data_IF_866381488482
#
_entry.id   IF_866381488482
#
_cell.length_a   1.000
_cell.length_b   1.000
_cell.length_c   1.000
_cell.angle_alpha   90.00
_cell.angle_beta   90.00
_cell.angle_gamma   90.00
#
_symmetry.space_group_name_H-M   'P 1'
#
loop_
_entity.id
_entity.type
_entity.pdbx_description
1 polymer ?
#
# COMPACT_ATOMS: atom_id res chain seq x y z
N UNK A 1 3.32 38.81 39.80
CA UNK A 1 4.56 38.06 39.29
C UNK A 1 4.35 36.68 37.91
N UNK A 2 4.05 37.60 36.77
CA UNK A 2 3.71 36.50 35.86
C UNK A 2 4.95 36.19 35.06
N UNK A 3 4.86 34.26 35.34
CA UNK A 3 5.89 33.67 34.95
C UNK A 3 5.58 33.65 33.56
N UNK A 4 6.75 34.14 33.10
CA UNK A 4 7.68 33.96 31.85
C UNK A 4 7.75 32.74 31.00
N UNK A 5 6.54 31.88 30.13
CA UNK A 5 6.81 30.79 29.46
C UNK A 5 8.14 30.91 28.78
N UNK A 6 9.24 29.77 29.14
CA UNK A 6 9.99 29.39 28.52
C UNK A 6 10.05 29.29 27.12
N UNK A 7 10.89 30.33 26.24
CA UNK A 7 10.29 30.39 25.17
C UNK A 7 11.61 29.59 24.26
N UNK A 8 11.30 28.41 23.64
CA UNK A 8 12.30 27.07 23.20
C UNK A 8 12.49 27.84 21.81
N UNK A 9 13.59 28.17 21.28
CA UNK A 9 14.28 28.69 20.05
C UNK A 9 14.63 27.43 19.26
N UNK A 10 13.71 26.98 18.61
CA UNK A 10 13.80 25.44 17.94
C UNK A 10 14.64 25.92 16.70
N UNK A 11 15.70 26.76 16.69
CA UNK A 11 16.06 26.88 15.17
C UNK A 11 17.59 27.25 15.53
N UNK A 12 18.50 26.06 16.05
CA UNK A 12 19.98 26.37 15.71
C UNK A 12 19.99 26.41 14.02
N UNK A 13 20.90 27.59 13.49
CA UNK A 13 20.80 28.10 12.35
C UNK A 13 21.47 26.95 11.93
N UNK A 14 20.69 26.94 10.35
CA UNK A 14 21.02 25.56 9.51
C UNK A 14 22.57 25.57 9.11
N UNK A 15 23.12 24.36 9.54
CA UNK A 15 24.65 24.27 8.98
C UNK A 15 25.09 24.43 7.39
N UNK A 16 25.07 25.12 7.29
CA UNK A 16 25.89 25.33 5.29
C UNK A 16 27.09 24.87 5.08
N UNK A 17 26.88 23.42 4.13
CA UNK A 17 28.26 22.96 3.35
C UNK A 17 28.13 23.43 2.24
N UNK A 18 29.06 24.03 1.40
CA UNK A 18 29.75 23.98 -0.14
C UNK A 18 30.64 23.72 -0.48
N UNK A 19 30.24 23.59 -2.15
CA UNK A 19 32.23 22.93 -2.48
C UNK A 19 32.19 21.55 -2.23
N UNK A 20 33.41 21.31 -2.63
CA UNK A 20 34.33 19.53 -2.43
C UNK A 20 33.54 18.94 -1.57
N UNK A 21 33.43 19.91 0.06
CA UNK A 21 32.90 19.35 1.49
C UNK A 21 31.46 18.80 1.65
N UNK A 22 30.72 19.86 1.09
CA UNK A 22 29.15 18.67 0.44
C UNK A 22 28.88 18.20 -0.41
N UNK A 23 29.47 17.31 -1.27
CA UNK A 23 30.00 17.01 -2.01
C UNK A 23 30.20 15.45 -1.42
N UNK A 24 31.38 15.50 -1.13
CA UNK A 24 31.91 14.48 -0.01
C UNK A 24 30.98 14.37 1.04
N UNK A 25 30.73 14.92 1.81
CA UNK A 25 29.36 14.48 2.62
C UNK A 25 28.21 13.91 2.51
N UNK A 26 27.39 15.00 0.78
CA UNK A 26 26.68 14.05 0.66
C UNK A 26 26.89 12.00 -0.09
N UNK A 27 28.12 12.45 -0.66
CA UNK A 27 28.78 10.69 -1.28
C UNK A 27 28.49 9.69 0.33
N UNK A 28 29.30 10.57 1.23
CA UNK A 28 29.63 9.65 2.51
C UNK A 28 28.51 8.86 3.17
N UNK A 29 27.37 10.35 3.16
CA UNK A 29 26.05 9.84 3.62
C UNK A 29 25.06 8.49 3.14
N UNK A 30 24.95 8.52 1.46
CA UNK A 30 24.76 7.53 0.92
C UNK A 30 25.45 6.30 0.61
N UNK A 31 26.85 6.52 0.90
CA UNK A 31 27.40 5.10 1.51
C UNK A 31 26.91 4.46 2.77
N UNK A 32 26.88 5.04 3.14
CA UNK A 32 26.34 4.61 5.05
C UNK A 32 25.22 4.06 4.79
N UNK A 33 24.13 4.78 4.37
CA UNK A 33 22.89 3.54 3.90
C UNK A 33 23.13 2.99 3.26
N UNK A 34 23.38 3.01 2.09
CA UNK A 34 24.09 1.01 1.55
C UNK A 34 24.63 0.69 2.71
N UNK A 35 25.99 0.94 3.44
CA UNK A 35 25.99 -0.14 3.88
C UNK A 35 25.44 -0.86 5.20
N UNK A 36 24.37 0.11 5.56
CA UNK A 36 23.75 -0.48 6.58
C UNK A 36 23.06 -1.49 6.36
N UNK A 37 22.61 -1.81 4.54
CA UNK A 37 21.47 -2.73 4.38
C UNK A 37 22.48 -3.46 3.72
N UNK A 38 23.58 -3.93 3.17
CA UNK A 38 24.30 -4.23 2.11
C UNK A 38 24.20 -5.97 2.92
N UNK A 39 24.00 -5.95 4.13
CA UNK A 39 24.08 -7.18 4.84
C UNK A 39 22.89 -8.32 4.52
N UNK A 40 21.37 -7.47 4.04
CA UNK A 40 20.32 -8.04 3.79
C UNK A 40 19.99 -8.66 2.38
N UNK A 41 21.76 -8.50 1.87
CA UNK A 41 21.12 -8.61 0.01
C UNK A 41 22.13 -10.35 -0.46
N UNK A 42 21.47 -10.84 -1.11
CA UNK A 42 22.49 -12.39 -1.27
C UNK A 42 21.35 -13.29 -0.58
N UNK A 43 22.30 -14.61 -1.10
CA UNK A 43 22.22 -15.81 -0.09
C UNK A 43 22.08 -16.18 0.80
N UNK A 44 23.27 -15.46 1.49
CA UNK A 44 23.57 -15.27 3.08
C UNK A 44 22.56 -13.92 3.98
N UNK A 45 21.99 -13.73 3.46
CA UNK A 45 21.38 -12.60 3.96
C UNK A 45 20.59 -12.25 5.10
N UNK A 46 20.89 -11.66 6.04
CA UNK A 46 20.33 -11.91 7.67
C UNK A 46 19.41 -10.52 7.84
N UNK A 47 18.40 -11.44 8.97
CA UNK A 47 17.36 -10.51 9.32
C UNK A 47 18.20 -9.09 10.12
N UNK A 48 17.33 -8.18 9.60
CA UNK A 48 17.54 -7.19 11.26
C UNK A 48 16.35 -6.94 12.02
N UNK A 49 17.20 -6.68 13.43
CA UNK A 49 16.07 -6.47 14.11
C UNK A 49 16.01 -4.65 14.20
N UNK A 50 14.73 -4.49 14.06
CA UNK A 50 14.94 -2.71 14.35
C UNK A 50 13.40 -2.39 15.60
N UNK A 51 14.12 -1.76 16.07
CA UNK A 51 12.75 -0.81 17.31
C UNK A 51 11.76 -0.37 16.68
N UNK A 52 10.75 -0.12 16.64
CA UNK A 52 9.70 0.97 16.23
C UNK A 52 9.94 2.12 16.83
N UNK A 53 9.78 3.34 17.17
CA UNK A 53 9.47 4.68 17.43
C UNK A 53 8.13 4.29 18.62
N UNK A 54 7.43 3.20 18.44
CA UNK A 54 5.67 2.71 19.34
C UNK A 54 7.08 1.37 20.44
N UNK A 55 7.67 1.38 20.54
CA UNK A 55 8.50 0.20 21.12
C UNK A 55 7.82 -1.38 20.77
N UNK A 56 7.51 -1.46 19.48
CA UNK A 56 7.39 -2.95 18.87
C UNK A 56 8.93 -2.77 18.12
N UNK A 57 9.12 -4.68 17.84
CA UNK A 57 10.41 -5.40 17.04
C UNK A 57 10.14 -5.59 15.71
N UNK A 58 10.93 -4.73 14.85
CA UNK A 58 10.39 -5.34 13.68
C UNK A 58 11.45 -6.40 12.74
N UNK A 59 11.71 -7.41 12.47
CA UNK A 59 12.67 -8.51 12.14
C UNK A 59 12.69 -8.68 10.71
N UNK A 60 12.77 -8.22 9.40
CA UNK A 60 12.73 -7.85 8.16
C UNK A 60 14.65 -8.05 7.59
N UNK A 61 14.36 -8.75 5.91
CA UNK A 61 15.30 -8.24 5.10
C UNK A 61 15.21 -7.34 4.48
N UNK A 62 14.01 -6.80 4.46
CA UNK A 62 13.48 -6.22 3.02
C UNK A 62 14.08 -4.40 3.53
N UNK A 63 15.06 -3.95 2.11
CA UNK A 63 15.58 -2.53 2.30
C UNK A 63 14.50 -1.28 2.77
N UNK A 64 13.75 -1.65 1.81
CA UNK A 64 12.60 -0.17 2.40
C UNK A 64 12.23 -0.71 3.39
N UNK A 65 11.57 -1.57 3.79
CA UNK A 65 10.99 -1.91 5.44
C UNK A 65 12.26 -1.11 6.30
N UNK A 66 13.32 -1.91 6.01
CA UNK A 66 14.60 -1.03 7.26
C UNK A 66 14.72 0.54 6.99
N UNK A 67 14.70 1.09 6.08
CA UNK A 67 15.02 1.81 5.81
C UNK A 67 13.74 3.27 6.34
N UNK A 68 12.85 2.79 6.32
CA UNK A 68 11.47 3.81 6.60
C UNK A 68 11.50 3.52 7.78
N UNK A 69 11.84 2.70 8.55
CA UNK A 69 11.71 2.63 10.16
C UNK A 69 13.27 3.34 10.71
N UNK A 70 14.42 4.11 9.95
CA UNK A 70 15.06 4.32 10.51
C UNK A 70 15.10 6.23 10.37
N UNK A 71 15.16 6.87 11.61
CA UNK A 71 15.42 8.76 11.41
C UNK A 71 16.73 8.54 10.91
N UNK A 72 16.50 9.73 9.75
CA UNK A 72 17.87 10.42 9.25
C UNK A 72 17.77 12.03 8.75
N UNK A 73 18.80 12.42 9.06
CA UNK A 73 18.95 13.69 9.56
C UNK A 73 19.78 14.23 7.96
N UNK A 74 20.29 13.47 7.24
CA UNK A 74 21.10 13.47 6.65
C UNK A 74 20.57 13.82 4.96
N UNK A 75 20.28 15.06 4.20
CA UNK A 75 19.50 15.63 2.58
C UNK A 75 19.35 14.16 2.14
N UNK A 76 20.71 13.77 1.87
CA UNK A 76 21.04 12.93 0.83
C UNK A 76 20.76 11.29 1.33
N UNK A 77 20.47 11.05 2.47
CA UNK A 77 20.75 10.07 2.79
C UNK A 77 18.98 10.09 3.05
N UNK A 78 18.34 10.79 3.33
CA UNK A 78 16.62 11.22 2.45
C UNK A 78 16.33 10.72 1.52
N UNK A 79 17.74 11.20 0.31
CA UNK A 79 16.56 11.05 -1.10
C UNK A 79 17.29 9.15 -1.24
N UNK A 80 17.97 8.67 -0.73
CA UNK A 80 18.39 7.11 -0.65
C UNK A 80 17.11 6.69 -0.40
N UNK A 81 16.83 6.93 0.95
CA UNK A 81 15.32 6.45 1.38
C UNK A 81 14.31 6.58 -0.08
N UNK A 82 13.66 7.68 -0.25
CA UNK A 82 12.80 7.98 -0.86
C UNK A 82 13.27 7.18 -2.41
N UNK A 83 14.47 6.89 -3.31
CA UNK A 83 14.57 6.00 -4.13
C UNK A 83 14.13 4.97 -3.40
N UNK A 84 13.98 4.06 -2.64
CA UNK A 84 13.86 2.84 -2.24
C UNK A 84 12.16 2.61 -1.74
N UNK A 85 11.85 3.92 -1.15
CA UNK A 85 10.26 4.02 -1.94
C UNK A 85 9.76 3.59 -3.36
N UNK A 86 10.31 4.62 -3.88
CA UNK A 86 10.05 5.27 -5.59
C UNK A 86 10.31 3.47 -6.10
N UNK A 87 10.78 2.98 -5.70
CA UNK A 87 11.23 1.43 -6.31
C UNK A 87 9.91 0.36 -6.12
N UNK A 88 10.00 0.37 -4.80
CA UNK A 88 8.86 -0.35 -3.68
C UNK A 88 7.50 -0.19 -4.30
N UNK A 89 7.40 1.04 -4.80
CA UNK A 89 5.90 2.05 -5.47
C UNK A 89 5.62 1.39 -6.37
N UNK A 90 6.82 0.96 -7.45
CA UNK A 90 6.60 0.46 -9.26
C UNK A 90 6.65 -0.44 -9.34
N UNK A 91 7.76 -1.63 -8.41
CA UNK A 91 8.35 -2.76 -8.79
C UNK A 91 7.69 -3.53 -7.90
N UNK A 92 7.92 -3.33 -6.13
CA UNK A 92 7.71 -3.59 -4.94
C UNK A 92 8.77 -5.22 -4.98
N UNK A 93 9.95 -4.97 -5.53
CA UNK A 93 10.86 -5.54 -5.32
C UNK A 93 12.49 -5.09 -5.66
N UNK A 94 13.47 -5.66 -5.06
CA UNK A 94 14.68 -5.17 -5.30
C UNK A 94 15.10 -3.46 -4.57
N UNK A 95 14.33 -3.36 -3.91
CA UNK A 95 14.96 -2.36 -3.17
C UNK A 95 15.94 -2.20 -2.42
N UNK A 96 16.62 -3.32 -1.78
CA UNK A 96 17.75 -3.30 -1.38
C UNK A 96 19.13 -3.39 -2.23
N UNK A 97 18.49 -3.72 -3.76
CA UNK A 97 19.69 -3.85 -4.75
C UNK A 97 19.72 -2.26 -5.33
N UNK A 98 18.63 -1.45 -5.32
CA UNK A 98 18.60 -0.41 -6.09
C UNK A 98 19.39 1.30 -5.40
N UNK A 99 19.66 0.47 -3.49
CA UNK A 99 20.20 1.37 -2.89
C UNK A 99 21.95 0.96 -2.91
N UNK A 100 22.38 -0.14 -2.66
CA UNK A 100 23.76 -0.89 -2.87
C UNK A 100 23.62 -0.26 -4.03
N UNK A 101 23.26 -0.39 -5.31
CA UNK A 101 24.03 0.22 -6.69
C UNK A 101 24.47 1.64 -6.37
N UNK A 102 23.06 2.22 -5.98
CA UNK A 102 23.37 4.01 -5.74
C UNK A 102 24.33 4.37 -4.69
N UNK A 103 24.41 4.10 -3.99
CA UNK A 103 25.39 3.86 -2.97
C UNK A 103 27.04 3.60 -3.43
N UNK A 104 27.32 2.28 -3.95
CA UNK A 104 28.19 2.40 -4.69
C UNK A 104 28.89 2.76 -5.99
N UNK A 105 27.86 3.38 -6.95
CA UNK A 105 28.29 4.35 -7.98
C UNK A 105 28.63 5.46 -7.61
N UNK A 106 28.13 6.29 -6.24
CA UNK A 106 28.46 7.28 -5.72
C UNK A 106 29.74 7.29 -4.80
N UNK A 107 29.89 6.23 -4.55
CA UNK A 107 31.26 6.15 -4.06
C UNK A 107 32.30 6.14 -4.99
N UNK A 108 32.12 4.96 -6.06
CA UNK A 108 33.18 5.22 -7.62
C UNK A 108 33.58 6.76 -7.54
N UNK A 109 32.17 7.32 -7.52
CA UNK A 109 32.44 9.03 -8.09
C UNK A 109 33.37 9.72 -7.62
N UNK A 110 33.56 9.44 -5.84
CA UNK A 110 34.73 10.34 -5.75
C UNK A 110 36.20 9.97 -5.53
N UNK A 111 36.79 9.13 -6.08
CA UNK A 111 38.35 9.08 -6.41
C UNK A 111 38.20 10.07 -7.93
N UNK A 112 37.56 9.97 -8.54
CA UNK A 112 37.12 11.12 -9.78
C UNK A 112 36.95 12.80 -9.59
N UNK A 113 36.15 12.48 -8.48
CA UNK A 113 35.84 13.82 -7.69
C UNK A 113 37.48 14.58 -7.20
N UNK A 114 37.65 13.32 -6.87
CA UNK A 114 39.48 14.14 -6.10
C UNK A 114 40.61 14.20 -7.09
N UNK A 115 40.30 13.49 -8.16
CA UNK A 115 41.02 14.08 -9.21
C UNK A 115 40.42 15.23 -10.16
N UNK A 116 39.62 16.05 -10.07
CA UNK A 116 39.12 17.22 -10.25
C UNK A 116 38.54 17.04 -11.74
N UNK A 117 37.62 15.99 -11.76
CA UNK A 117 36.70 15.83 -13.32
C UNK A 117 35.53 16.07 -12.27
N UNK A 118 35.46 17.36 -13.49
CA UNK A 118 33.49 17.82 -13.14
C UNK A 118 32.98 16.48 -13.12
N UNK A 119 31.72 17.32 -12.37
CA UNK A 119 30.41 16.64 -12.19
C UNK A 119 29.54 16.01 -13.10
N UNK A 120 29.52 17.05 -13.98
CA UNK A 120 29.21 17.03 -15.27
C UNK A 120 29.21 15.93 -16.14
N UNK A 121 30.55 15.99 -16.26
CA UNK A 121 31.49 15.07 -16.90
C UNK A 121 31.15 13.56 -16.42
N UNK A 122 31.46 13.33 -15.20
CA UNK A 122 31.02 11.61 -14.49
C UNK A 122 29.44 11.43 -14.91
N UNK A 123 28.71 12.16 -14.45
CA UNK A 123 27.25 12.18 -14.65
C UNK A 123 26.68 11.57 -16.17
N UNK A 124 28.00 12.79 -17.36
CA UNK A 124 27.58 12.20 -18.77
C UNK A 124 27.51 11.14 -19.14
N UNK A 125 29.26 10.49 -18.80
CA UNK A 125 29.85 8.99 -18.19
C UNK A 125 28.96 8.29 -17.90
N UNK A 126 28.45 8.40 -16.20
CA UNK A 126 27.00 7.40 -15.94
C UNK A 126 25.60 7.09 -16.91
N UNK A 127 25.01 8.51 -17.59
CA UNK A 127 23.95 8.08 -18.71
C UNK A 127 24.54 7.34 -19.87
N UNK A 128 25.35 7.47 -20.36
CA UNK A 128 26.39 6.29 -21.53
C UNK A 128 26.03 5.14 -21.04
N UNK A 129 26.55 4.85 -20.23
CA UNK A 129 26.91 3.57 -19.48
C UNK A 129 25.83 2.70 -18.93
N UNK A 130 24.36 3.78 -18.49
CA UNK A 130 23.29 3.23 -18.28
C UNK A 130 22.30 2.73 -19.71
N UNK A 131 22.72 3.40 -20.62
CA UNK A 131 22.38 3.10 -22.19
C UNK A 131 22.52 1.84 -22.73
N UNK A 132 23.88 2.13 -22.53
CA UNK A 132 24.32 0.66 -22.66
C UNK A 132 24.09 -0.75 -22.11
N UNK A 133 23.82 -0.29 -20.81
CA UNK A 133 24.03 -1.56 -19.56
C UNK A 133 22.06 -1.90 -19.85
N UNK A 134 21.23 -0.94 -20.55
CA UNK A 134 20.02 -1.30 -20.90
C UNK A 134 20.23 -1.83 -21.99
N UNK A 135 20.95 -1.77 -22.86
CA UNK A 135 20.84 -2.49 -24.13
C UNK A 135 21.73 -3.94 -24.39
N UNK A 136 22.39 -3.90 -22.96
CA UNK A 136 22.79 -5.51 -22.87
C UNK A 136 21.98 -6.14 -22.33
N UNK A 137 21.16 -5.49 -20.92
CA UNK A 137 20.32 -6.68 -20.54
C UNK A 137 18.99 -6.94 -21.55
N UNK A 138 18.66 -6.01 -22.56
CA UNK A 138 17.41 -6.46 -23.04
C UNK A 138 18.12 -7.54 -24.13
N UNK A 139 19.18 -7.65 -24.28
CA UNK A 139 19.96 -8.65 -25.32
C UNK A 139 19.95 -10.10 -24.50
N UNK A 140 20.28 -10.25 -23.25
CA UNK A 140 20.23 -11.38 -22.39
C UNK A 140 18.93 -11.58 -22.23
N UNK A 141 17.69 -10.95 -21.84
CA UNK A 141 16.66 -11.37 -21.19
C UNK A 141 16.17 -12.55 -21.62
N UNK A 142 15.40 -13.44 -20.80
CA UNK A 142 14.61 -14.58 -20.99
C UNK A 142 13.28 -14.17 -21.30
N UNK A 143 12.72 -14.45 -21.94
CA UNK A 143 11.26 -14.13 -22.54
C UNK A 143 10.54 -15.41 -21.59
N UNK A 144 9.36 -14.91 -20.88
CA UNK A 144 8.61 -15.69 -19.97
C UNK A 144 7.54 -15.30 -20.77
N UNK A 145 6.53 -16.99 -20.66
CA UNK A 145 5.57 -16.90 -20.52
C UNK A 145 4.34 -16.84 -19.75
N UNK A 146 3.44 -15.45 -19.40
CA UNK A 146 3.17 -15.49 -18.33
C UNK A 146 1.32 -16.38 -18.24
N UNK A 147 1.53 -17.23 -19.30
CA UNK A 147 0.10 -18.41 -19.10
C UNK A 147 0.38 -19.26 -18.47
N UNK A 148 1.99 -19.49 -18.54
CA UNK A 148 2.04 -20.92 -17.74
C UNK A 148 2.59 -20.93 -16.57
N UNK A 149 1.79 -21.34 -15.57
CA UNK A 149 2.10 -21.34 -14.34
C UNK A 149 3.24 -21.58 -13.54
N UNK A 150 3.75 -22.82 -14.35
CA UNK A 150 5.10 -23.24 -13.81
C UNK A 150 6.29 -21.58 -14.14
N UNK A 151 6.13 -20.90 -15.06
CA UNK A 151 7.28 -20.52 -15.43
C UNK A 151 7.29 -19.28 -14.32
N UNK A 152 5.74 -19.10 -14.16
CA UNK A 152 5.14 -17.68 -12.75
C UNK A 152 5.71 -18.31 -11.99
N UNK A 153 5.51 -19.29 -11.24
CA UNK A 153 5.78 -19.93 -9.78
C UNK A 153 7.58 -19.78 -9.41
N UNK A 154 8.25 -20.31 -10.40
CA UNK A 154 9.49 -19.77 -10.06
C UNK A 154 10.35 -18.54 -10.04
N UNK A 155 9.44 -17.42 -11.19
CA UNK A 155 9.88 -16.30 -10.95
C UNK A 155 9.56 -15.86 -9.28
N UNK A 156 8.27 -15.48 -9.02
CA UNK A 156 8.03 -15.29 -7.06
C UNK A 156 8.56 -16.12 -6.44
N UNK A 157 8.82 -17.54 -7.00
CA UNK A 157 10.00 -18.25 -5.87
C UNK A 157 11.37 -17.53 -5.57
N UNK A 158 11.89 -16.99 -6.67
CA UNK A 158 12.84 -16.44 -6.55
C UNK A 158 13.01 -14.96 -5.61
N UNK A 159 12.13 -14.39 -6.15
CA UNK A 159 12.15 -13.19 -5.55
C UNK A 159 11.56 -13.29 -3.91
N UNK A 160 10.53 -14.46 -3.59
CA UNK A 160 10.56 -14.62 -2.39
C UNK A 160 11.49 -15.39 -1.49
N UNK A 161 12.51 -16.13 -2.30
CA UNK A 161 13.40 -17.41 -1.79
C UNK A 161 14.06 -16.44 -0.41
N UNK A 162 14.41 -14.84 -0.80
CA UNK A 162 15.74 -14.90 0.45
C UNK A 162 14.57 -13.82 1.21
N UNK A 163 12.96 -14.04 1.45
CA UNK A 163 12.43 -13.47 2.75
C UNK A 163 11.77 -14.55 3.46
N UNK A 164 11.24 -14.12 4.94
CA UNK A 164 11.26 -14.83 5.51
C UNK A 164 10.04 -15.96 5.34
N UNK A 165 9.04 -15.54 4.68
CA UNK A 165 8.04 -16.09 4.30
C UNK A 165 8.72 -17.19 3.05
N UNK A 166 9.96 -17.51 2.44
CA UNK A 166 10.43 -18.88 2.12
C UNK A 166 10.28 -20.24 2.49
N UNK A 167 9.62 -20.58 3.88
CA UNK A 167 9.39 -21.22 4.72
C UNK A 167 8.15 -21.94 4.41
N UNK A 168 7.49 -20.98 3.43
CA UNK A 168 5.78 -21.46 3.15
C UNK A 168 5.55 -21.10 1.59
N UNK A 169 6.95 -20.92 0.97
CA UNK A 169 7.09 -20.54 -0.59
C UNK A 169 6.36 -21.21 -1.36
N UNK A 170 5.77 -22.54 -1.25
CA UNK A 170 4.93 -23.00 -2.13
C UNK A 170 3.49 -22.82 -2.31
N UNK A 171 2.80 -22.00 -0.70
CA UNK A 171 1.63 -21.84 -0.81
C UNK A 171 1.71 -19.98 -1.17
N UNK A 172 2.98 -19.13 -0.23
CA UNK A 172 2.90 -17.94 -0.79
C UNK A 172 3.18 -17.87 -2.11
N UNK A 173 3.70 -18.32 -2.96
CA UNK A 173 3.67 -18.53 -4.34
C UNK A 173 2.41 -18.42 -4.87
N UNK A 174 1.92 -19.32 -4.99
CA UNK A 174 0.51 -19.64 -5.22
C UNK A 174 -0.90 -18.83 -4.65
N UNK A 175 -0.30 -18.86 -3.61
CA UNK A 175 -1.21 -17.10 -3.43
C UNK A 175 -1.01 -16.08 -3.81
N UNK A 176 0.19 -15.72 -4.08
CA UNK A 176 0.21 -14.57 -4.65
C UNK A 176 0.16 -14.45 -6.49
N UNK A 177 0.13 -15.83 -7.02
CA UNK A 177 -0.05 -15.88 -8.41
C UNK A 177 -1.56 -15.65 -8.33
N UNK A 178 -2.64 -16.68 -7.41
CA UNK A 178 -3.96 -16.39 -7.68
C UNK A 178 -4.25 -14.81 -7.41
N UNK A 179 -4.16 -13.93 -6.30
CA UNK A 179 -4.02 -12.51 -5.97
C UNK A 179 -4.08 -11.94 -7.66
N UNK A 180 -2.38 -11.77 -7.77
CA UNK A 180 -2.41 -11.00 -9.18
C UNK A 180 -3.15 -11.69 -10.18
N UNK A 181 -3.62 -12.53 -10.28
CA UNK A 181 -4.52 -13.08 -11.62
C UNK A 181 -5.94 -12.33 -11.26
N UNK A 182 -6.27 -12.28 -10.35
CA UNK A 182 -7.61 -11.97 -9.37
C UNK A 182 -7.96 -10.37 -9.67
N UNK A 183 -6.74 -9.93 -9.87
CA UNK A 183 -6.47 -7.99 -9.21
C UNK A 183 -6.22 -7.62 -11.08
N UNK A 184 -5.86 -8.44 -11.98
CA UNK A 184 -5.19 -8.43 -13.20
C UNK A 184 -6.52 -7.91 -14.26
N UNK A 185 -6.64 -6.50 -14.55
CA UNK A 185 -7.73 -6.15 -15.49
C UNK A 185 -6.85 -5.48 -17.01
N UNK A 186 -7.45 -6.08 -17.97
CA UNK A 186 -7.23 -5.78 -18.91
C UNK A 186 -7.98 -4.54 -19.67
N UNK A 187 -7.47 -3.42 -19.61
CA UNK A 187 -8.14 -2.20 -19.99
C UNK A 187 -8.22 -2.03 -21.29
N UNK A 188 -9.43 -2.44 -21.94
CA UNK A 188 -9.93 -2.23 -23.53
C UNK A 188 -9.44 -0.56 -24.46
N UNK A 189 -9.18 -0.15 -23.44
CA UNK A 189 -9.11 1.42 -24.06
C UNK A 189 -7.67 2.18 -24.43
N UNK A 190 -6.52 1.10 -23.74
CA UNK A 190 -5.17 0.92 -24.22
C UNK A 190 -4.99 0.29 -25.58
N UNK A 191 -4.99 1.04 -26.77
CA UNK A 191 -4.40 1.02 -28.10
C UNK A 191 -3.35 0.43 -27.92
N UNK A 192 -3.19 -0.88 -28.10
CA UNK A 192 -1.52 -1.10 -28.76
C UNK A 192 -0.71 -0.10 -29.30
N UNK A 193 0.04 0.38 -28.82
CA UNK A 193 1.41 1.37 -29.13
C UNK A 193 2.85 0.56 -29.80
N UNK A 194 2.60 0.26 -30.48
CA UNK A 194 3.93 -0.98 -31.33
C UNK A 194 4.77 -0.84 -30.54
N UNK A 195 5.29 0.56 -29.58
CA UNK A 195 6.42 0.68 -29.07
C UNK A 195 6.35 0.24 -27.75
N UNK A 196 5.50 0.11 -26.86
CA UNK A 196 5.37 -0.58 -25.96
C UNK A 196 5.17 -1.74 -25.36
N UNK A 197 6.12 -2.57 -24.34
CA UNK A 197 5.62 -3.66 -23.97
C UNK A 197 4.98 -4.05 -22.73
N UNK A 198 4.36 -2.76 -22.61
CA UNK A 198 3.19 -3.24 -21.66
C UNK A 198 1.59 -3.62 -22.80
N UNK A 199 1.25 -5.14 -22.35
CA UNK A 199 0.29 -5.60 -22.79
C UNK A 199 -0.83 -4.96 -22.45
N UNK A 200 -1.34 -3.93 -22.21
CA UNK A 200 -2.60 -3.19 -21.98
C UNK A 200 -3.08 -3.75 -20.39
N UNK A 201 -2.25 -4.94 -19.83
CA UNK A 201 -2.72 -5.14 -18.66
C UNK A 201 -2.71 -4.14 -17.36
N UNK A 202 -3.33 -3.82 -16.41
CA UNK A 202 -2.88 -2.86 -15.84
C UNK A 202 -3.27 -3.90 -14.05
N UNK A 203 -2.54 -3.92 -13.45
CA UNK A 203 -2.63 -4.66 -11.83
C UNK A 203 -2.40 -3.56 -10.65
N UNK A 204 -3.31 -2.99 -10.17
CA UNK A 204 -3.36 -2.10 -9.04
C UNK A 204 -3.83 -3.08 -7.67
N UNK A 205 -2.81 -3.55 -7.10
CA UNK A 205 -2.36 -4.16 -5.97
C UNK A 205 -2.96 -3.39 -5.29
N UNK A 206 -2.36 -1.90 -4.44
CA UNK A 206 -2.89 -1.66 -3.87
C UNK A 206 -4.04 -1.14 -3.24
N UNK A 207 -4.73 -1.22 -4.36
CA UNK A 207 -6.55 -0.85 -4.67
C UNK A 207 -7.40 -2.07 -4.74
N UNK A 208 -6.89 -2.98 -4.75
CA UNK A 208 -7.93 -3.97 -4.98
C UNK A 208 -7.13 -5.48 -4.41
N UNK A 209 -5.94 -5.10 -3.45
CA UNK A 209 -5.65 -6.56 -3.18
C UNK A 209 -5.19 -5.92 -1.68
N UNK A 210 -6.39 -6.31 -0.78
CA UNK A 210 -6.39 -6.16 0.72
C UNK A 210 -5.98 -7.52 1.47
N UNK A 211 -4.90 -7.49 2.42
CA UNK A 211 -4.32 -8.29 2.94
C UNK A 211 -5.18 -7.94 4.50
N UNK A 212 -5.50 -8.96 5.08
CA UNK A 212 -6.41 -8.86 6.09
C UNK A 212 -5.27 -10.09 7.29
N UNK A 213 -5.05 -9.80 8.06
CA UNK A 213 -4.41 -10.29 9.28
C UNK A 213 -5.43 -10.22 10.53
N UNK A 214 -5.77 -12.67 10.13
CA UNK A 214 -7.26 -12.86 11.00
C UNK A 214 -6.36 -13.50 12.18
N UNK A 215 -6.33 -13.03 13.32
CA UNK A 215 -5.49 -13.63 14.64
C UNK A 215 -6.40 -15.16 14.70
N UNK A 216 -5.47 -16.20 15.10
CA UNK A 216 -6.22 -16.90 15.81
C UNK A 216 -6.03 -18.60 14.64
N UNK A 217 -5.52 -18.51 13.79
CA UNK A 217 -5.17 -19.38 12.98
C UNK A 217 -3.67 -19.48 12.40
N UNK A 218 -3.53 -20.43 11.80
CA UNK A 218 -2.01 -21.06 10.89
C UNK A 218 -2.07 -20.23 9.45
N UNK A 219 -0.63 -19.73 9.36
CA UNK A 219 -0.48 -19.51 8.32
C UNK A 219 -0.66 -20.20 6.96
N UNK A 220 -0.77 -21.54 6.86
CA UNK A 220 -0.65 -22.42 5.95
C UNK A 220 -2.56 -22.77 5.65
N UNK A 221 -3.34 -21.95 6.58
CA UNK A 221 -5.28 -21.64 6.08
C UNK A 221 -5.32 -20.25 5.50
N UNK A 222 -4.17 -19.68 5.07
CA UNK A 222 -4.06 -18.19 4.31
C UNK A 222 -4.68 -18.59 3.10
N UNK A 223 -5.87 -17.75 2.73
CA UNK A 223 -6.30 -17.92 1.04
C UNK A 223 -6.60 -16.84 0.27
N UNK A 224 -6.17 -16.55 -0.96
CA UNK A 224 -7.07 -15.62 -2.09
C UNK A 224 -8.49 -15.89 -1.69
N UNK A 225 -9.62 -15.18 -1.45
CA UNK A 225 -10.63 -15.07 -1.83
C UNK A 225 -11.17 -15.02 -3.26
N UNK A 226 -12.25 -15.06 -3.72
CA UNK A 226 -12.30 -14.79 -4.85
C UNK A 226 -13.69 -13.88 -4.77
N UNK A 227 -13.68 -13.13 -4.44
CA UNK A 227 -14.58 -11.93 -3.13
C UNK A 227 -14.49 -10.90 -2.80
N UNK A 228 -15.40 -10.79 -2.12
CA UNK A 228 -15.09 -8.97 -0.88
C UNK A 228 -15.40 -9.90 0.42
N UNK A 229 -13.94 -9.65 1.50
CA UNK A 229 -14.42 -9.84 2.78
C UNK A 229 -14.71 -8.61 3.39
N UNK A 230 -15.74 -8.48 4.33
CA UNK A 230 -16.17 -7.09 4.79
C UNK A 230 -16.26 -7.64 6.60
N UNK A 231 -14.95 -6.30 7.12
CA UNK A 231 -15.00 -6.95 8.43
C UNK A 231 -16.46 -6.49 9.82
N UNK A 232 -17.50 -7.03 8.87
CA UNK A 232 -18.92 -6.92 9.53
C UNK A 232 -20.00 -7.93 9.53
N UNK A 233 -20.30 -8.36 10.69
CA UNK A 233 -21.16 -9.32 10.75
C UNK A 233 -23.34 -8.68 10.59
N UNK A 234 -23.77 -9.58 10.55
CA UNK A 234 -25.59 -9.23 10.14
C UNK A 234 -25.32 -8.48 11.21
N UNK A 235 -26.70 -7.73 10.98
CA UNK A 235 -27.44 -6.53 12.12
C UNK A 235 -27.77 -6.77 13.05
N UNK A 236 -29.01 -8.12 12.78
CA UNK A 236 -29.78 -8.63 13.69
C UNK A 236 -29.39 -10.22 13.87
N UNK A 237 -29.19 -11.02 15.24
CA UNK A 237 -29.28 -12.29 15.61
C UNK A 237 -29.66 -13.21 14.64
N UNK A 238 -30.86 -12.64 14.12
CA UNK A 238 -32.31 -13.74 13.53
C UNK A 238 -32.03 -13.61 12.10
N UNK A 239 -30.97 -13.15 11.72
CA UNK A 239 -31.04 -12.81 10.10
C UNK A 239 -29.98 -13.88 10.10
N UNK A 240 -30.21 -14.30 8.33
CA UNK A 240 -29.73 -15.29 7.85
C UNK A 240 -27.79 -15.66 7.84
N UNK A 241 -27.39 -15.73 8.04
CA UNK A 241 -25.51 -16.04 8.03
C UNK A 241 -25.19 -16.74 6.88
N UNK A 242 -25.75 -17.51 6.34
CA UNK A 242 -25.58 -18.03 4.99
C UNK A 242 -26.55 -18.28 3.75
N UNK A 243 -26.81 -17.61 2.69
CA UNK A 243 -27.24 -17.22 1.34
C UNK A 243 -26.86 -17.76 0.30
N UNK A 244 -27.00 -18.92 -0.10
CA UNK A 244 -26.41 -19.15 -1.87
C UNK A 244 -27.25 -18.43 -2.81
N UNK A 245 -26.74 -17.82 -3.89
CA UNK A 245 -26.75 -16.98 -5.17
C UNK A 245 -28.15 -16.01 -5.04
N UNK A 246 -27.56 -15.15 -3.81
CA UNK A 246 -27.97 -13.79 -3.13
C UNK A 246 -28.39 -12.84 -4.15
N UNK A 247 -29.40 -12.44 -4.23
CA UNK A 247 -30.20 -10.56 -5.11
C UNK A 247 -29.52 -9.74 -3.84
N UNK A 248 -27.99 -8.81 -4.40
CA UNK A 248 -27.25 -8.56 -3.32
C UNK A 248 -28.24 -6.58 -3.98
N UNK A 249 -28.32 -5.94 -3.28
CA UNK A 249 -28.59 -4.21 -3.01
C UNK A 249 -27.26 -3.80 -2.58
N UNK A 250 -26.70 -2.68 -3.20
CA UNK A 250 -25.70 -1.77 -2.46
C UNK A 250 -26.17 -0.22 -2.35
N UNK A 251 -26.79 0.45 -1.43
CA UNK A 251 -26.91 1.30 -0.70
C UNK A 251 -25.66 2.53 -0.81
N UNK A 252 -26.03 3.27 -0.96
CA UNK A 252 -25.09 4.66 -0.70
C UNK A 252 -26.15 5.57 0.55
N UNK A 253 -27.06 5.33 0.30
CA UNK A 253 -27.54 6.27 1.74
C UNK A 253 -27.91 5.89 3.07
N UNK A 254 -28.47 6.04 4.12
CA UNK A 254 -28.79 5.58 5.23
C UNK A 254 -30.03 5.02 5.22
N UNK A 255 -30.27 3.71 6.01
CA UNK A 255 -31.88 3.48 6.41
C UNK A 255 -32.55 4.18 7.50
N UNK A 256 -32.17 5.33 7.82
CA UNK A 256 -33.00 6.00 8.74
C UNK A 256 -33.43 6.82 8.48
N UNK A 257 -34.33 7.27 9.67
CA UNK A 257 -34.70 8.65 9.21
C UNK A 257 -34.35 9.85 8.99
N UNK A 258 -34.17 10.73 7.54
CA UNK A 258 -33.64 11.78 7.55
C UNK A 258 -33.75 13.11 7.81
N UNK A 259 -32.73 13.44 8.79
CA UNK A 259 -32.98 15.19 9.24
C UNK A 259 -32.46 16.01 8.23
N UNK A 260 -33.69 17.01 8.60
CA UNK A 260 -33.89 18.37 7.19
C UNK A 260 -32.53 19.03 7.46
N UNK A 261 -32.00 19.57 6.24
CA UNK A 261 -30.48 20.33 6.23
C UNK A 261 -31.09 21.76 7.01
N UNK A 262 -32.26 22.48 7.65
CA UNK A 262 -32.50 22.86 8.50
C UNK A 262 -32.55 23.07 9.54
N UNK A 263 -32.09 22.93 10.55
CA UNK A 263 -32.53 23.00 12.19
C UNK A 263 -33.22 23.53 12.46
N UNK A 264 -35.01 23.16 12.69
CA UNK A 264 -36.35 23.77 13.23
C UNK A 264 -36.32 23.29 14.72
N UNK A 265 -36.37 24.08 15.75
CA UNK A 265 -37.17 23.71 16.86
C UNK A 265 -38.32 23.94 16.34
N UNK A 266 -39.08 22.26 16.77
CA UNK A 266 -40.41 22.19 17.02
C UNK A 266 -41.18 22.09 18.16
N UNK A 267 -41.72 23.18 18.96
CA UNK A 267 -42.40 23.06 20.10
C UNK A 267 -43.79 22.55 19.97
N UNK A 268 -43.45 21.14 20.94
CA UNK A 268 -44.61 20.20 20.71
C UNK A 268 -45.64 20.19 21.95
N UNK A 269 -46.73 21.18 21.73
CA UNK A 269 -47.65 21.24 22.68
C UNK A 269 -48.94 20.52 23.66
N UNK A 270 -49.31 19.09 22.56
CA UNK A 270 -50.00 18.41 22.93
C UNK A 270 -49.50 16.90 22.32
N UNK A 271 -50.00 16.27 23.37
CA UNK A 271 -49.53 14.71 22.92
C UNK A 271 -49.80 14.15 21.91
N UNK A 272 -50.84 14.44 21.22
CA UNK A 272 -51.88 14.08 20.09
C UNK A 272 -50.82 14.15 19.28
N UNK A 273 -49.78 15.52 19.15
CA UNK A 273 -49.30 15.92 17.65
C UNK A 273 -47.26 15.05 17.80
N UNK A 274 -47.11 14.95 18.92
CA UNK A 274 -45.97 14.05 19.17
C UNK A 274 -46.08 12.48 18.69
N UNK A 275 -47.69 11.70 18.70
CA UNK A 275 -47.59 10.40 18.34
C UNK A 275 -47.79 10.59 16.57
N UNK A 276 -48.23 11.65 16.33
CA UNK A 276 -48.24 12.15 14.87
C UNK A 276 -46.76 12.30 14.14
N UNK A 277 -45.97 12.76 14.87
CA UNK A 277 -44.45 13.08 14.20
C UNK A 277 -44.19 11.53 14.38
N UNK A 278 -43.90 10.38 15.19
CA UNK A 278 -43.72 9.50 15.17
C UNK A 278 -44.34 8.29 14.08
N UNK A 279 -45.30 8.85 14.20
CA UNK A 279 -46.29 7.83 12.73
C UNK A 279 -45.59 8.52 11.65
N UNK A 280 -45.30 9.75 11.24
CA UNK A 280 -44.37 10.31 9.68
C UNK A 280 -43.27 9.63 9.96
N UNK A 281 -42.28 9.49 10.72
CA UNK A 281 -41.14 8.95 10.80
C UNK A 281 -41.38 7.15 10.61
N UNK A 282 -41.94 6.88 10.86
CA UNK A 282 -42.05 5.30 10.82
C UNK A 282 -42.86 5.12 9.60
N UNK A 283 -44.07 6.15 8.87
CA UNK A 283 -44.04 6.02 7.49
C UNK A 283 -42.83 6.18 6.30
N UNK A 284 -42.31 7.05 6.65
CA UNK A 284 -40.75 7.82 5.96
C UNK A 284 -40.02 6.60 6.00
N UNK A 285 -39.63 6.39 6.23
CA UNK A 285 -38.76 4.70 6.87
C UNK A 285 -39.50 3.55 5.75
N UNK A 286 -40.65 3.25 6.55
CA UNK A 286 -41.26 2.56 5.64
C UNK A 286 -41.07 2.44 4.12
N UNK A 287 -41.45 3.53 3.79
CA UNK A 287 -41.86 3.96 2.12
C UNK A 287 -40.15 3.49 1.51
N UNK A 288 -39.09 3.97 2.30
CA UNK A 288 -37.83 3.48 1.96
C UNK A 288 -37.75 2.11 2.20
N UNK A 289 -38.06 1.27 2.84
CA UNK A 289 -37.93 -0.58 3.18
C UNK A 289 -38.96 -0.85 1.49
N UNK A 290 -40.20 -0.49 1.53
CA UNK A 290 -41.04 -0.63 0.60
C UNK A 290 -40.39 -0.56 -0.64
N UNK A 291 -40.10 0.10 -0.95
CA UNK A 291 -38.97 0.51 -2.36
C UNK A 291 -37.76 -0.52 -2.42
N UNK A 292 -37.23 -1.17 -1.32
CA UNK A 292 -36.12 -2.17 -1.18
C UNK A 292 -36.81 -3.76 -1.47
N UNK A 293 -38.01 -3.66 -0.96
CA UNK A 293 -38.57 -4.83 -0.77
C UNK A 293 -39.06 -5.03 -2.30
N UNK A 294 -39.67 -4.08 -3.29
CA UNK A 294 -39.98 -4.12 -4.56
C UNK A 294 -38.90 -5.33 -5.25
N UNK A 295 -37.60 -5.12 -5.05
CA UNK A 295 -36.78 -5.82 -5.90
C UNK A 295 -36.70 -7.10 -5.40
N UNK A 296 -37.26 -7.93 -3.92
CA UNK A 296 -37.14 -9.31 -3.50
C UNK A 296 -35.54 -9.01 -3.13
N UNK A 297 -34.66 -8.73 -2.54
CA UNK A 297 -33.45 -8.76 -2.16
C UNK A 297 -33.24 -9.51 -0.84
N UNK A 298 -32.21 -10.22 -1.31
CA UNK A 298 -32.05 -11.72 -0.22
C UNK A 298 -30.70 -10.86 0.08
N UNK A 299 -29.94 -9.85 0.40
CA UNK A 299 -29.13 -8.90 1.11
C UNK A 299 -28.69 -7.52 0.34
N UNK A 300 -28.73 -7.13 1.94
CA UNK A 300 -28.77 -5.04 1.23
C UNK A 300 -27.40 -4.56 2.44
N UNK A 301 -26.36 -4.13 1.43
CA UNK A 301 -25.16 -3.66 1.93
C UNK A 301 -25.61 -2.44 2.35
N UNK A 302 -25.23 -1.62 3.36
CA UNK A 302 -25.57 0.13 3.89
C UNK A 302 -24.39 0.45 3.89
N UNK A 303 -23.59 1.65 3.36
CA UNK A 303 -22.42 2.21 3.59
C UNK A 303 -22.98 3.21 4.93
N UNK A 304 -23.85 3.38 5.26
CA UNK A 304 -24.31 4.18 6.65
C UNK A 304 -25.07 3.34 7.27
N UNK A 305 -25.96 3.62 8.09
CA UNK A 305 -26.41 3.45 9.01
C UNK A 305 -27.97 2.52 9.16
N UNK A 306 -28.51 2.16 9.47
CA UNK A 306 -29.84 1.06 9.80
C UNK A 306 -30.49 1.53 10.93
N UNK A 307 -31.44 1.99 10.97
CA UNK A 307 -32.24 2.03 11.96
C UNK A 307 -33.41 0.94 12.45
N UNK A 308 -33.09 0.90 13.78
CA UNK A 308 -34.52 -0.44 14.48
C UNK A 308 -35.54 0.03 13.35
N UNK A 309 -36.10 0.57 13.20
CA UNK A 309 -37.14 0.70 12.63
C UNK A 309 -37.23 0.06 11.25
N UNK A 310 -36.10 0.54 10.36
CA UNK A 310 -35.78 -0.11 9.18
C UNK A 310 -35.09 -2.02 9.36
N UNK A 311 -35.22 -2.42 10.79
CA UNK A 311 -34.98 -3.81 10.57
C UNK A 311 -36.37 -4.39 10.67
N UNK A 312 -36.94 -3.53 11.31
CA UNK A 312 -38.70 -4.00 11.78
C UNK A 312 -39.38 -4.85 10.02
N UNK A 313 -38.78 -3.76 9.35
CA UNK A 313 -39.66 -3.83 8.01
C UNK A 313 -38.79 -4.10 6.77
N UNK A 314 -37.48 -5.07 6.83
CA UNK A 314 -36.88 -5.19 6.21
C UNK A 314 -36.39 -6.94 6.32
#
# INVERSE_FOLDING_TARGET
MSAQQPVFVVNTGPERHTGRKAQASNIGAAKTVADVIRTCLGPKAMLKMILDPMGGILLTNDGHAILREIEVAHPAAKSMIELSRAQDEEVGDGTTSVIILAGEVLAYSMPLLERNLHPVVIISAYKKALTRALQVIESISIPVNIEKDDEMLAIIRTSIGTKFVSRWSELMCRLALKAVRTVASIDPTVQRSVDSLSSGVTVDLKRYARVEKVPGGEIENSCVLDGVMLNKDVTHPKMRRRIENPRIILLDCSLEFKKGESQTNIEITREEDWSKILEIEEQQVKQMCDKILEFKPDLVFTEKGVSDLSLIHI
#
